data_IF_666889102951
#
_entry.id   IF_666889102951
#
_cell.length_a   1.000
_cell.length_b   1.000
_cell.length_c   1.000
_cell.angle_alpha   90.00
_cell.angle_beta   90.00
_cell.angle_gamma   90.00
#
_symmetry.space_group_name_H-M   'P 1'
#
loop_
_entity.id
_entity.type
_entity.pdbx_description
1 polymer ?
#
# COMPACT_ATOMS: atom_id res chain seq x y z
N UNK A 1 -16.90 -8.82 35.11
CA UNK A 1 -15.62 -8.62 35.10
C UNK A 1 -15.01 -9.53 34.80
N UNK A 2 -14.78 -9.48 33.35
CA UNK A 2 -13.78 -10.13 32.44
C UNK A 2 -13.87 -9.45 31.03
N UNK A 3 -13.63 -8.11 30.98
CA UNK A 3 -12.97 -7.78 29.56
C UNK A 3 -11.57 -8.26 29.01
N UNK A 4 -11.47 -9.45 28.76
CA UNK A 4 -10.02 -9.78 27.94
C UNK A 4 -9.88 -8.99 26.99
N UNK A 5 -9.05 -7.60 27.01
CA UNK A 5 -8.34 -6.86 25.79
C UNK A 5 -8.25 -7.55 24.88
N UNK A 6 -9.07 -6.97 23.57
CA UNK A 6 -8.38 -7.18 22.10
C UNK A 6 -8.03 -5.81 22.05
N UNK A 7 -6.38 -5.73 22.35
CA UNK A 7 -5.90 -4.33 22.45
C UNK A 7 -5.96 -3.33 21.51
N UNK A 8 -5.95 -4.15 20.39
CA UNK A 8 -5.77 -3.68 19.00
C UNK A 8 -6.40 -4.08 18.22
N UNK A 9 -7.62 -4.05 17.46
CA UNK A 9 -8.29 -4.06 16.53
C UNK A 9 -7.07 -4.36 15.06
N UNK A 10 -7.17 -5.78 14.57
CA UNK A 10 -6.52 -5.84 13.40
C UNK A 10 -7.66 -5.99 11.85
N UNK A 11 -7.88 -5.13 11.20
CA UNK A 11 -8.35 -4.96 9.77
C UNK A 11 -7.72 -5.52 8.40
N UNK A 12 -8.16 -6.55 8.29
CA UNK A 12 -7.55 -7.30 6.80
C UNK A 12 -8.82 -7.11 6.08
N UNK A 13 -8.18 -6.59 4.94
CA UNK A 13 -9.02 -5.98 3.40
C UNK A 13 -9.30 -6.85 2.82
N UNK A 14 -10.07 -7.76 2.45
CA UNK A 14 -10.14 -8.88 1.33
C UNK A 14 -11.09 -8.26 -0.08
N UNK A 15 -10.04 -8.70 -0.93
CA UNK A 15 -10.81 -7.91 -2.51
C UNK A 15 -10.36 -6.78 -2.60
N UNK A 16 -9.86 -6.13 -1.58
CA UNK A 16 -9.84 -4.40 -1.71
C UNK A 16 -9.36 -4.10 -3.23
N UNK A 17 -8.85 -4.48 -4.10
CA UNK A 17 -8.13 -4.36 -5.19
C UNK A 17 -8.83 -5.14 -6.40
N UNK A 18 -9.55 -4.98 -7.33
CA UNK A 18 -9.42 -5.81 -8.35
C UNK A 18 -8.41 -6.22 -8.79
N UNK A 19 -8.19 -7.65 -9.57
CA UNK A 19 -7.55 -8.01 -10.31
C UNK A 19 -6.45 -7.70 -11.05
N UNK A 20 -6.92 -6.57 -12.16
CA UNK A 20 -6.03 -5.88 -12.77
C UNK A 20 -6.01 -4.92 -12.17
N UNK A 21 -6.26 -4.08 -11.35
CA UNK A 21 -5.37 -3.27 -9.74
C UNK A 21 -4.66 -3.77 -9.43
N UNK A 22 -4.52 -5.31 -9.32
CA UNK A 22 -3.10 -5.58 -8.85
C UNK A 22 -2.40 -6.28 -9.34
N UNK A 23 -2.62 -6.55 -10.89
CA UNK A 23 -1.47 -6.45 -11.81
C UNK A 23 -0.55 -5.27 -12.07
N UNK A 24 -1.68 -4.46 -12.42
CA UNK A 24 -0.84 -3.05 -12.84
C UNK A 24 -0.12 -2.38 -11.59
N UNK A 25 -0.27 -2.40 -10.69
CA UNK A 25 0.88 -2.17 -9.26
C UNK A 25 1.86 -3.50 -8.95
N UNK A 26 1.62 -4.79 -9.71
CA UNK A 26 2.38 -4.92 -9.67
C UNK A 26 3.89 -5.32 -11.06
N UNK A 27 3.25 -4.73 -12.07
CA UNK A 27 3.53 -4.34 -13.09
C UNK A 27 4.88 -2.96 -12.74
N UNK A 28 4.36 -2.07 -11.81
CA UNK A 28 4.88 -0.36 -12.06
C UNK A 28 5.91 -1.27 -10.71
N UNK A 29 5.43 -1.98 -9.75
CA UNK A 29 6.69 -2.78 -8.76
C UNK A 29 7.69 -3.10 -9.75
N UNK A 30 7.44 -4.15 -9.86
CA UNK A 30 8.52 -5.05 -10.62
C UNK A 30 9.63 -3.85 -11.95
N UNK A 31 9.20 -2.79 -12.48
CA UNK A 31 9.64 -2.54 -13.53
C UNK A 31 10.65 -1.27 -12.49
N UNK A 32 10.00 -0.48 -11.68
CA UNK A 32 10.72 0.44 -11.04
C UNK A 32 10.90 0.17 -9.09
N UNK A 33 10.95 -0.92 -8.82
CA UNK A 33 11.65 -1.56 -7.31
C UNK A 33 13.37 -1.38 -7.12
N UNK A 34 13.44 -1.08 -6.15
CA UNK A 34 14.80 -1.13 -5.66
C UNK A 34 15.10 -1.95 -4.87
N UNK A 35 16.57 -2.50 -4.46
CA UNK A 35 16.81 -3.49 -3.46
C UNK A 35 16.96 -2.42 -2.06
N UNK A 36 15.81 -2.75 -1.27
CA UNK A 36 16.50 -1.94 0.14
C UNK A 36 17.52 -2.41 0.51
N UNK A 37 17.75 -2.11 2.09
CA UNK A 37 18.93 -2.23 2.57
C UNK A 37 18.86 -3.80 3.33
N UNK A 38 17.78 -4.71 3.27
CA UNK A 38 17.40 -5.80 3.70
C UNK A 38 17.54 -6.79 2.62
N UNK A 39 18.45 -8.12 2.21
CA UNK A 39 18.56 -8.76 1.50
C UNK A 39 17.50 -9.37 1.22
N UNK A 40 17.06 -9.70 -0.53
CA UNK A 40 15.79 -10.07 -1.24
C UNK A 40 14.22 -9.52 -0.42
N UNK A 41 14.17 -8.03 -0.13
CA UNK A 41 13.70 -7.21 -0.06
C UNK A 41 13.41 -6.27 -1.46
N UNK A 42 12.05 -6.11 -2.05
CA UNK A 42 12.21 -5.19 -2.75
C UNK A 42 10.90 -4.02 -2.66
N UNK A 43 11.28 -2.65 -2.65
CA UNK A 43 10.53 -1.88 -2.47
C UNK A 43 10.36 -0.34 -3.39
N UNK A 44 8.64 -0.15 -3.81
CA UNK A 44 8.92 1.04 -4.69
C UNK A 44 8.22 1.96 -4.08
N UNK A 45 8.47 3.27 -3.64
CA UNK A 45 8.28 4.04 -3.27
C UNK A 45 7.60 5.46 -4.11
N UNK A 46 6.53 6.21 -3.97
CA UNK A 46 5.96 7.12 -4.88
C UNK A 46 7.53 8.52 -5.38
N UNK A 47 8.52 8.67 -4.69
CA UNK A 47 9.64 9.17 -4.73
C UNK A 47 10.55 8.22 -6.01
N UNK A 48 10.21 6.93 -6.11
CA UNK A 48 10.90 6.42 -7.40
C UNK A 48 9.92 6.22 -8.34
N UNK A 49 8.56 6.38 -8.60
CA UNK A 49 8.21 6.56 -9.40
C UNK A 49 8.21 8.28 -10.30
N UNK A 50 8.08 9.21 -9.18
CA UNK A 50 8.02 10.66 -9.53
C UNK A 50 9.60 10.60 -10.40
N UNK A 51 10.49 10.30 -10.05
CA UNK A 51 12.26 10.37 -10.87
C UNK A 51 11.68 9.39 -12.03
N UNK A 52 11.01 8.80 -13.09
CA UNK A 52 11.03 8.10 -13.74
C UNK A 52 10.36 9.21 -14.68
N UNK A 53 9.92 10.18 -14.45
CA UNK A 53 9.55 11.29 -15.16
C UNK A 53 7.74 11.05 -15.96
N UNK A 54 7.36 9.71 -15.44
CA UNK A 54 5.99 8.82 -16.01
C UNK A 54 5.17 9.50 -15.26
N UNK A 55 4.14 10.40 -15.49
CA UNK A 55 3.36 10.74 -14.57
C UNK A 55 1.86 9.24 -14.50
N UNK A 56 1.73 8.71 -15.73
CA UNK A 56 0.55 7.53 -15.95
C UNK A 56 1.60 6.18 -14.66
N UNK A 57 2.58 6.14 -14.21
CA UNK A 57 2.97 5.33 -13.47
C UNK A 57 2.32 5.73 -11.67
N UNK A 58 2.52 6.68 -11.44
CA UNK A 58 1.36 7.08 -10.67
C UNK A 58 -0.14 7.45 -9.88
N UNK A 59 -0.76 7.41 -11.58
CA UNK A 59 -1.57 7.96 -11.48
C UNK A 59 -2.60 6.69 -11.13
N UNK A 60 -2.23 5.22 -10.70
CA UNK A 60 -3.15 4.33 -10.37
C UNK A 60 -3.35 4.36 -8.85
N UNK A 61 -2.14 4.97 -8.13
CA UNK A 61 -2.17 4.83 -6.44
C UNK A 61 -2.30 6.18 -6.31
N UNK A 62 -3.12 7.25 -6.79
CA UNK A 62 -4.15 8.11 -6.18
C UNK A 62 -5.78 7.84 -5.83
N UNK A 63 -6.55 6.98 -6.89
CA UNK A 63 -7.36 6.58 -6.32
C UNK A 63 -7.67 5.55 -4.85
N UNK A 64 -6.68 4.64 -5.45
CA UNK A 64 -6.32 3.64 -4.11
C UNK A 64 -6.17 4.15 -2.79
N UNK A 65 -5.16 5.14 -2.71
CA UNK A 65 -4.62 5.88 -1.77
C UNK A 65 -5.98 5.80 -0.90
N UNK A 66 -7.14 7.00 -1.80
CA UNK A 66 -7.96 7.53 -1.21
C UNK A 66 -9.23 6.77 -0.72
N UNK A 67 -9.61 5.41 -1.07
CA UNK A 67 -10.27 4.42 -1.06
C UNK A 67 -9.45 3.78 -0.06
N UNK A 68 -8.63 3.24 0.44
CA UNK A 68 -7.70 2.56 1.37
C UNK A 68 -8.09 4.23 2.97
N UNK A 69 -7.58 5.29 2.56
CA UNK A 69 -7.80 6.48 3.63
C UNK A 69 -9.53 6.22 4.08
N UNK A 70 -10.76 5.83 3.24
CA UNK A 70 -12.03 5.90 3.65
C UNK A 70 -12.01 4.82 4.11
N UNK A 71 -11.72 3.60 3.79
CA UNK A 71 -11.73 2.55 5.15
C UNK A 71 -11.58 2.10 6.15
N UNK A 72 -10.16 2.72 6.08
CA UNK A 72 -9.71 3.17 7.25
C UNK A 72 -10.30 4.21 8.32
N UNK A 73 -11.10 5.18 8.17
CA UNK A 73 -11.96 6.07 8.70
C UNK A 73 -13.15 5.74 9.42
N UNK A 74 -13.59 5.04 8.13
CA UNK A 74 -14.57 4.00 8.24
C UNK A 74 -14.74 2.47 9.33
N UNK A 75 -13.60 2.13 9.56
CA UNK A 75 -13.16 0.77 10.22
C UNK A 75 -13.03 1.38 12.03
N UNK A 76 -12.01 2.56 12.11
CA UNK A 76 -11.90 3.38 13.62
C UNK A 76 -12.60 4.51 13.78
N UNK A 77 -13.59 5.31 13.34
CA UNK A 77 -14.88 5.98 13.05
C UNK A 77 -14.15 7.18 13.50
N UNK A 78 -13.05 7.74 12.57
CA UNK A 78 -12.18 8.96 12.86
C UNK A 78 -12.49 9.74 11.51
N UNK A 79 -13.64 10.12 10.66
CA UNK A 79 -13.74 10.66 9.31
C UNK A 79 -12.88 12.29 9.46
N UNK A 80 -12.30 11.83 8.38
CA UNK A 80 -11.56 13.04 7.92
C UNK A 80 -10.32 13.76 8.75
N UNK A 81 -9.82 12.99 9.67
CA UNK A 81 -8.91 13.26 10.83
C UNK A 81 -7.05 12.39 10.35
N UNK A 82 -7.43 11.36 9.22
CA UNK A 82 -6.23 10.87 8.54
C UNK A 82 -5.98 11.56 7.35
N UNK A 83 -4.47 11.06 7.05
CA UNK A 83 -3.67 11.69 6.22
C UNK A 83 -2.78 10.56 5.58
N UNK A 84 -2.55 10.15 4.06
CA UNK A 84 -1.69 9.14 4.28
C UNK A 84 0.12 9.73 3.71
N UNK A 85 0.56 9.96 4.58
CA UNK A 85 1.87 10.29 4.45
C UNK A 85 2.97 9.74 3.78
N UNK A 86 3.00 7.91 3.56
CA UNK A 86 3.98 7.16 2.63
C UNK A 86 2.96 6.16 1.94
N UNK A 87 3.36 5.88 0.73
CA UNK A 87 3.27 4.96 -0.26
C UNK A 87 3.98 4.01 -0.92
N UNK A 88 3.89 3.07 -1.03
CA UNK A 88 5.09 1.98 -1.23
C UNK A 88 4.46 0.85 -1.11
N UNK A 89 4.91 0.20 -2.43
CA UNK A 89 4.92 -1.25 -2.70
C UNK A 89 5.46 -2.60 -2.04
N UNK A 90 5.91 -3.38 -1.47
CA UNK A 90 6.80 -4.54 -1.36
C UNK A 90 6.92 -5.57 -1.16
N UNK A 91 7.83 -6.21 -2.15
CA UNK A 91 7.62 -7.05 -1.90
C UNK A 91 8.82 -8.69 -1.43
N UNK A 92 8.86 -9.35 -1.01
CA UNK A 92 9.93 -10.11 -0.10
C UNK A 92 10.26 -11.17 -1.41
N UNK A 93 11.53 -11.21 -1.89
CA UNK A 93 12.22 -11.80 -2.82
C UNK A 93 11.67 -13.14 -2.45
N UNK A 94 11.32 -14.21 -2.98
CA UNK A 94 11.18 -15.97 -2.21
C UNK A 94 12.68 -16.38 -2.99
N UNK A 95 13.74 -16.59 -2.38
CA UNK A 95 14.62 -17.41 -1.94
C UNK A 95 14.25 -18.55 -2.36
N UNK A 96 13.79 -19.18 -3.84
CA UNK A 96 14.10 -20.32 -4.52
C UNK A 96 15.53 -21.31 -4.05
#
# INVERSE_FOLDING_TARGET
MAEAMQKHPRLILHNFLTLDQCKELEFIHKSNSTVGYRPNVFSTTLSHLIATNCPHLLMPFVPIRERLKEKVEEFFGCEYELFVEFTGLIRKACTR
#
